data_IF_574997418339
#
_entry.id   IF_574997418339
#
_cell.length_a   1.000
_cell.length_b   1.000
_cell.length_c   1.000
_cell.angle_alpha   90.00
_cell.angle_beta   90.00
_cell.angle_gamma   90.00
#
_symmetry.space_group_name_H-M   'P 1'
#
loop_
_entity.id
_entity.type
_entity.pdbx_description
1 polymer ?
#
# COMPACT_ATOMS: atom_id res chain seq x y z
N UNK A 1 -15.82 -12.12 -7.26
CA UNK A 1 -14.90 -12.21 -7.02
C UNK A 1 -14.87 -11.77 -7.46
N UNK A 2 -14.65 -11.56 -6.73
CA UNK A 2 -14.25 -11.04 -6.54
C UNK A 2 -14.47 -10.76 -6.33
N UNK A 3 -14.15 -10.88 -6.30
CA UNK A 3 -13.48 -10.66 -5.97
C UNK A 3 -12.99 -10.52 -6.35
N UNK A 4 -13.22 -10.43 -5.78
CA UNK A 4 -12.32 -10.72 -5.62
C UNK A 4 -12.45 -11.11 -6.16
N UNK A 5 -12.32 -11.21 -6.14
CA UNK A 5 -11.97 -11.85 -6.67
C UNK A 5 -11.17 -12.18 -6.70
N UNK A 6 -11.35 -11.80 -6.66
CA UNK A 6 -10.67 -12.46 -6.99
C UNK A 6 -10.84 -12.72 -7.45
N UNK A 7 -10.14 -13.08 -7.55
CA UNK A 7 -9.82 -13.23 -7.61
C UNK A 7 -9.34 -14.32 -7.80
N UNK A 8 -9.46 -14.13 -7.58
CA UNK A 8 -8.56 -14.75 -7.84
C UNK A 8 -7.88 -15.18 -8.00
N UNK A 9 -7.97 -15.42 -8.14
CA UNK A 9 -7.51 -15.91 -8.49
C UNK A 9 -6.18 -16.65 -8.02
N UNK A 10 -7.02 -16.69 -7.59
CA UNK A 10 -5.82 -17.28 -6.56
C UNK A 10 -5.63 -18.31 -6.61
N UNK A 11 -4.20 -18.71 -7.03
CA UNK A 11 -3.20 -20.07 -6.71
C UNK A 11 -3.83 -20.77 -5.69
N UNK A 12 -4.14 -21.90 -5.66
CA UNK A 12 -3.98 -22.41 -4.38
C UNK A 12 -2.89 -22.59 -3.79
N UNK A 13 -1.84 -23.02 -4.20
CA UNK A 13 -0.66 -22.84 -3.72
C UNK A 13 -0.18 -21.46 -2.82
N UNK A 14 -0.70 -20.82 -2.51
CA UNK A 14 -0.39 -19.59 -2.62
C UNK A 14 -1.63 -19.18 -1.25
N UNK A 15 -2.87 -20.04 -1.12
CA UNK A 15 -3.83 -19.40 -0.74
C UNK A 15 -3.56 -19.20 0.48
N UNK A 16 -2.61 -19.89 1.50
CA UNK A 16 -2.53 -19.95 2.83
C UNK A 16 -1.89 -18.42 3.22
N UNK A 17 -1.29 -17.85 1.71
CA UNK A 17 -0.92 -16.65 2.05
C UNK A 17 -1.97 -15.62 2.44
N UNK A 18 -1.65 -14.49 2.04
CA UNK A 18 -2.22 -13.42 2.41
C UNK A 18 -3.05 -12.86 1.28
N UNK A 19 -4.53 -12.96 1.49
CA UNK A 19 -5.36 -12.48 0.24
C UNK A 19 -5.25 -11.13 -0.07
N UNK A 20 -4.96 -11.05 -1.17
CA UNK A 20 -4.74 -9.31 -1.80
C UNK A 20 -6.19 -8.89 -1.81
N UNK A 21 -6.78 -7.94 -1.19
CA UNK A 21 -7.81 -7.36 -1.36
C UNK A 21 -7.93 -6.18 -2.66
N UNK A 22 -9.12 -6.27 -3.42
CA UNK A 22 -8.96 -4.71 -3.68
C UNK A 22 -9.62 -3.62 -3.02
N UNK A 23 -8.97 -2.73 -2.99
CA UNK A 23 -9.25 -2.19 -2.49
C UNK A 23 -9.47 -0.71 -3.10
N UNK A 24 -10.12 0.72 -2.86
CA UNK A 24 -10.31 1.69 -3.86
C UNK A 24 -10.76 3.08 -2.83
N UNK A 25 -9.48 2.93 -1.60
CA UNK A 25 -10.17 3.82 -1.01
C UNK A 25 -8.57 4.86 -1.33
N UNK A 26 -8.61 5.97 -0.80
CA UNK A 26 -7.68 7.18 -0.42
C UNK A 26 -7.03 6.76 0.98
N UNK A 27 -5.55 7.56 0.68
CA UNK A 27 -4.32 7.56 1.54
C UNK A 27 -3.99 8.42 1.62
N UNK A 28 -2.91 8.51 2.42
CA UNK A 28 -1.81 9.70 2.15
C UNK A 28 -0.73 9.11 2.88
N UNK A 29 0.56 9.53 2.25
CA UNK A 29 1.80 9.61 1.82
C UNK A 29 1.93 10.70 2.81
N UNK A 30 2.77 10.52 3.93
CA UNK A 30 3.43 11.39 4.60
C UNK A 30 5.11 10.96 4.71
N UNK A 31 5.68 12.08 4.90
CA UNK A 31 6.99 11.48 4.53
C UNK A 31 7.75 13.33 4.93
N UNK A 32 9.17 13.09 5.06
CA UNK A 32 10.14 14.31 4.94
C UNK A 32 9.86 15.18 6.54
N UNK A 33 9.55 14.22 7.78
CA UNK A 33 9.42 14.40 9.11
C UNK A 33 8.42 15.20 9.41
N UNK A 34 7.11 14.21 8.64
CA UNK A 34 6.03 14.61 8.52
C UNK A 34 5.69 16.54 7.61
N UNK A 35 6.79 17.09 7.32
CA UNK A 35 6.43 17.76 6.99
C UNK A 35 5.20 17.97 4.94
N UNK A 36 5.75 16.71 4.42
CA UNK A 36 5.27 16.56 3.36
C UNK A 36 3.95 15.71 3.47
N UNK A 37 3.11 15.84 2.16
CA UNK A 37 1.86 14.94 2.11
C UNK A 37 2.03 14.50 0.78
N UNK A 38 1.49 13.66 0.35
CA UNK A 38 0.79 12.91 -1.14
C UNK A 38 -0.16 12.58 -0.75
N UNK A 39 -1.14 12.74 -1.31
CA UNK A 39 -2.66 11.95 -2.15
C UNK A 39 -2.27 11.33 -2.90
N UNK A 40 -3.52 9.64 -2.16
CA UNK A 40 -2.43 8.48 -3.38
C UNK A 40 -4.23 7.34 -2.92
N UNK A 41 -4.38 6.36 -3.73
CA UNK A 41 -5.47 5.44 -3.36
C UNK A 41 -4.90 4.84 -3.42
N UNK A 42 -5.17 3.32 -2.63
CA UNK A 42 -5.06 2.05 -2.51
C UNK A 42 -5.53 1.48 -3.43
N UNK A 43 -4.65 0.41 -4.04
CA UNK A 43 -5.29 -0.80 -5.16
C UNK A 43 -5.59 -1.60 -4.72
N UNK A 44 -4.32 -2.46 -3.48
CA UNK A 44 -5.12 -3.18 -2.95
C UNK A 44 -4.12 -3.58 -2.01
N UNK A 45 -4.20 -4.50 -0.87
CA UNK A 45 -3.63 -4.38 0.56
C UNK A 45 -3.55 -5.76 1.15
N UNK A 46 -2.59 -6.54 1.54
CA UNK A 46 -2.42 -7.27 2.41
C UNK A 46 -2.22 -7.23 3.67
N UNK A 47 -1.91 -7.98 4.76
CA UNK A 47 -1.20 -7.99 5.94
C UNK A 47 -0.19 -7.27 5.62
N UNK A 48 0.92 -7.62 4.83
CA UNK A 48 2.17 -7.10 4.93
C UNK A 48 2.80 -6.14 4.20
N UNK A 49 1.44 -4.80 3.09
CA UNK A 49 1.84 -4.42 2.20
C UNK A 49 0.52 -4.12 1.36
N UNK A 50 0.94 -2.94 0.66
CA UNK A 50 0.08 -2.32 -0.50
C UNK A 50 0.79 -1.78 -1.56
N UNK A 51 -0.27 -1.72 -2.86
CA UNK A 51 -0.06 -1.12 -3.85
C UNK A 51 -0.66 0.07 -4.16
N UNK A 52 -0.50 1.28 -3.96
CA UNK A 52 -0.47 2.50 -4.46
C UNK A 52 -0.61 3.07 -5.49
N UNK A 53 -1.55 3.87 -6.34
CA UNK A 53 -1.39 4.65 -7.07
C UNK A 53 -1.64 6.13 -7.09
N UNK A 54 -0.04 6.86 -7.07
CA UNK A 54 -0.01 8.39 -6.79
C UNK A 54 -0.41 9.15 -7.40
N UNK A 55 -1.10 8.85 -8.80
CA UNK A 55 -1.69 9.42 -9.66
C UNK A 55 -0.58 10.16 -10.66
N UNK A 56 0.55 10.22 -10.09
CA UNK A 56 1.41 10.74 -11.08
C UNK A 56 3.10 9.85 -10.45
N UNK A 57 4.39 10.59 -11.22
CA UNK A 57 5.18 9.86 -11.01
C UNK A 57 5.70 10.63 -9.63
N UNK A 58 6.69 10.22 -8.75
CA UNK A 58 6.91 10.82 -7.41
C UNK A 58 8.38 9.79 -7.14
N UNK A 59 9.24 11.09 -6.64
CA UNK A 59 10.49 10.36 -5.88
C UNK A 59 10.12 10.01 -4.27
N UNK A 60 9.94 9.03 -3.82
CA UNK A 60 9.84 8.93 -2.57
C UNK A 60 10.79 8.29 -1.56
N UNK A 61 11.20 8.82 -0.24
CA UNK A 61 11.85 8.33 0.31
C UNK A 61 11.52 6.82 0.79
N UNK A 62 12.75 5.63 0.91
CA UNK A 62 12.81 4.42 1.02
C UNK A 62 11.83 4.40 2.30
N UNK A 63 11.63 5.15 3.40
CA UNK A 63 10.43 4.82 4.32
C UNK A 63 9.52 6.43 4.45
N UNK A 64 8.64 5.37 4.69
CA UNK A 64 7.56 6.86 5.18
C UNK A 64 6.15 6.25 5.97
N UNK A 65 5.42 7.37 6.25
CA UNK A 65 4.03 6.96 6.48
C UNK A 65 2.94 6.59 5.72
N UNK A 66 1.74 5.82 6.22
CA UNK A 66 0.61 5.77 5.19
C UNK A 66 -0.25 6.00 6.01
N UNK A 67 -1.29 6.41 6.11
CA UNK A 67 -2.44 6.66 6.57
C UNK A 67 -3.84 6.60 5.25
N UNK A 68 -3.98 5.16 5.62
CA UNK A 68 -5.39 4.86 4.98
C UNK A 68 -6.30 5.02 5.58
N UNK A 69 -7.00 5.56 5.06
CA UNK A 69 -8.86 6.46 5.07
C UNK A 69 -8.93 5.28 6.22
N UNK A 70 -9.44 6.23 7.50
CA UNK A 70 -10.45 5.36 8.90
C UNK A 70 -9.17 4.24 9.21
N UNK A 71 -7.54 4.35 9.20
CA UNK A 71 -7.09 3.51 10.04
C UNK A 71 -5.35 4.38 10.19
N UNK A 72 -5.03 3.65 11.52
CA UNK A 72 -3.89 4.13 12.21
C UNK A 72 -3.00 4.25 11.17
N UNK A 73 -2.33 5.42 10.99
CA UNK A 73 -0.93 5.99 10.65
C UNK A 73 -0.16 4.65 10.43
N UNK A 74 0.78 4.13 9.54
CA UNK A 74 1.64 2.89 9.87
C UNK A 74 2.84 3.50 8.94
N UNK A 75 3.95 2.92 9.47
CA UNK A 75 5.15 3.13 8.75
C UNK A 75 5.42 1.72 7.32
N UNK A 76 5.92 2.36 5.95
CA UNK A 76 5.78 1.75 5.06
C UNK A 76 7.60 1.88 4.55
N UNK A 77 7.96 0.40 4.13
CA UNK A 77 8.81 0.75 2.96
C UNK A 77 8.52 0.58 1.89
N UNK A 78 8.93 1.43 1.41
CA UNK A 78 9.48 1.16 -0.69
C UNK A 78 9.94 -0.06 -1.22
N UNK A 79 9.19 -1.07 -1.92
CA UNK A 79 9.50 -1.97 -2.56
C UNK A 79 10.15 -1.70 -3.80
N UNK A 80 9.13 -1.54 -4.01
CA UNK A 80 9.15 -0.68 -5.69
C UNK A 80 8.66 0.25 -6.12
N UNK A 81 8.85 0.85 -7.17
CA UNK A 81 8.10 1.69 -7.78
C UNK A 81 7.40 1.39 -9.55
N UNK A 82 6.75 1.89 -9.95
CA UNK A 82 6.95 1.83 -11.79
C UNK A 82 5.74 2.78 -12.04
N UNK A 83 6.42 3.33 -13.06
CA UNK A 83 5.18 4.33 -13.37
C UNK A 83 4.21 5.54 -12.44
N UNK A 84 3.25 5.20 -11.85
CA UNK A 84 2.61 6.18 -11.10
C UNK A 84 2.36 4.78 -9.95
N UNK A 85 2.90 3.67 -10.23
CA UNK A 85 2.33 2.81 -9.00
C UNK A 85 3.41 2.72 -8.21
N UNK A 86 3.02 2.56 -6.97
CA UNK A 86 4.47 1.99 -6.10
C UNK A 86 4.11 0.59 -5.32
N UNK A 87 4.46 -0.17 -4.55
CA UNK A 87 4.72 -1.43 -4.08
C UNK A 87 5.51 -0.87 -2.96
N UNK A 88 4.45 -1.27 -1.80
CA UNK A 88 5.10 -0.79 -0.10
C UNK A 88 5.26 -2.19 0.97
N UNK A 89 5.74 -2.71 2.23
CA UNK A 89 5.24 -3.08 2.62
C UNK A 89 5.36 -2.53 3.83
N UNK A 90 4.40 -2.93 4.94
CA UNK A 90 4.25 -2.68 6.37
C UNK A 90 5.51 -2.67 7.02
N UNK A 91 6.10 -1.65 7.65
CA UNK A 91 7.48 -1.95 8.90
C UNK A 91 6.67 -2.34 10.11
N UNK A 92 7.43 -3.37 11.06
CA UNK A 92 7.13 -3.62 12.30
C UNK A 92 6.80 -2.16 12.99
N UNK A 93 6.26 -2.17 13.91
CA UNK A 93 6.16 -0.82 14.58
C UNK A 93 7.54 -0.77 15.72
N UNK A 94 7.81 0.58 15.89
CA UNK A 94 8.84 0.48 16.25
C UNK A 94 8.41 0.40 18.37
N UNK A 95 9.32 -0.60 18.61
CA UNK A 95 9.43 -0.64 19.87
C UNK A 95 10.23 0.29 21.23
#
# INVERSE_FOLDING_TARGET
MGGDIIRLNIDPSNRREEFRRTVLKGARIIFNDRRSTLSCRVRDMTESGARLDLSTQQLLPHEFELQVSGNPVRRCGLRWAHGNFVGVSFLPDAV
#
